data_IF_433359523741
#
_entry.id   IF_433359523741
#
_cell.length_a   1.000
_cell.length_b   1.000
_cell.length_c   1.000
_cell.angle_alpha   90.00
_cell.angle_beta   90.00
_cell.angle_gamma   90.00
#
_symmetry.space_group_name_H-M   'P 1'
#
loop_
_entity.id
_entity.type
_entity.pdbx_description
1 polymer ?
#
# COMPACT_ATOMS: atom_id res chain seq x y z
N UNK A 1 -1.00 16.00 -14.30
CA UNK A 1 -1.79 14.70 -13.86
C UNK A 1 -3.13 15.24 -14.76
N UNK A 2 -3.76 13.86 -15.17
CA UNK A 2 -5.08 14.00 -16.09
C UNK A 2 -6.09 13.18 -15.46
N UNK A 3 -7.36 13.38 -15.50
CA UNK A 3 -8.75 13.26 -14.82
C UNK A 3 -9.04 11.68 -14.86
N UNK A 4 -8.33 11.12 -15.37
CA UNK A 4 -8.21 9.55 -15.59
C UNK A 4 -7.24 9.10 -14.76
N UNK A 5 -6.40 10.28 -14.28
CA UNK A 5 -5.04 9.19 -13.54
C UNK A 5 -5.61 8.46 -11.87
N UNK A 6 -5.02 7.68 -11.24
CA UNK A 6 -5.09 7.25 -9.98
C UNK A 6 -4.87 8.51 -8.91
N UNK A 7 -3.79 9.25 -9.27
CA UNK A 7 -4.06 10.57 -8.05
C UNK A 7 -5.66 10.85 -8.46
N UNK A 8 -6.10 11.65 -9.24
CA UNK A 8 -7.08 12.10 -9.45
C UNK A 8 -8.45 11.32 -8.94
N UNK A 9 -8.50 9.92 -9.23
CA UNK A 9 -9.44 9.10 -8.60
C UNK A 9 -9.24 7.62 -7.59
N UNK A 10 -8.60 8.51 -6.41
CA UNK A 10 -8.21 7.64 -5.45
C UNK A 10 -8.95 8.46 -3.99
N UNK A 11 -10.39 8.57 -3.57
CA UNK A 11 -10.95 9.64 -2.90
C UNK A 11 -11.11 8.10 -1.83
N UNK A 12 -11.22 6.69 -2.52
CA UNK A 12 -11.83 6.11 -1.05
C UNK A 12 -10.21 5.90 -0.68
N UNK A 13 -9.26 5.26 -1.07
CA UNK A 13 -7.97 4.99 -0.14
C UNK A 13 -7.42 6.31 0.44
N UNK A 14 -7.89 7.44 -0.18
CA UNK A 14 -7.96 8.85 1.29
C UNK A 14 -8.31 8.23 2.52
N UNK A 15 -9.90 8.14 1.97
CA UNK A 15 -10.50 7.72 3.57
C UNK A 15 -10.50 6.71 4.26
N UNK A 16 -9.82 5.48 3.84
CA UNK A 16 -9.42 4.52 4.18
C UNK A 16 -7.69 5.09 4.86
N UNK A 17 -6.73 5.69 4.27
CA UNK A 17 -5.86 6.26 5.25
C UNK A 17 -6.18 7.17 6.22
N UNK A 18 -7.29 8.22 6.09
CA UNK A 18 -7.55 8.99 7.58
C UNK A 18 -8.63 7.82 8.39
N UNK A 19 -9.47 7.05 7.90
CA UNK A 19 -10.03 6.10 9.50
C UNK A 19 -9.21 4.87 9.97
N UNK A 20 -7.80 4.96 9.57
CA UNK A 20 -6.74 3.94 10.01
C UNK A 20 -5.91 5.03 10.52
N UNK A 21 -5.38 6.17 10.46
CA UNK A 21 -5.15 6.83 11.29
C UNK A 21 -4.79 6.70 13.02
N UNK A 22 -5.90 6.52 13.77
CA UNK A 22 -5.43 6.60 14.99
C UNK A 22 -4.83 4.85 15.15
N UNK A 23 -4.84 4.06 14.47
CA UNK A 23 -3.71 3.00 14.50
C UNK A 23 -2.48 3.03 14.37
N UNK A 24 -2.34 4.00 13.26
CA UNK A 24 -1.24 4.68 12.16
C UNK A 24 -0.89 5.10 13.47
N UNK A 25 -0.78 6.22 14.14
CA UNK A 25 -0.46 7.44 14.66
C UNK A 25 0.26 6.82 16.11
N UNK A 26 -0.86 5.75 17.03
CA UNK A 26 -0.35 4.58 18.50
C UNK A 26 0.56 4.36 18.10
N UNK A 27 0.64 3.42 16.94
CA UNK A 27 2.03 2.56 16.50
C UNK A 27 3.25 3.63 16.23
N UNK A 28 2.97 4.52 15.16
CA UNK A 28 4.55 5.24 15.06
C UNK A 28 4.78 6.01 16.40
N UNK A 29 4.13 6.40 16.84
CA UNK A 29 4.29 7.26 18.48
C UNK A 29 4.95 6.03 19.06
N UNK A 30 4.57 5.11 19.30
CA UNK A 30 5.16 3.94 20.35
C UNK A 30 6.24 3.78 19.89
N UNK A 31 6.92 3.49 18.59
CA UNK A 31 7.76 3.53 18.48
C UNK A 31 8.92 4.65 18.42
N UNK A 32 8.34 5.93 18.31
CA UNK A 32 9.20 7.27 18.85
C UNK A 32 9.78 7.42 20.69
N UNK A 33 8.79 6.64 21.29
CA UNK A 33 8.56 6.90 22.33
C UNK A 33 8.87 5.82 22.88
N UNK A 34 9.40 4.95 22.79
CA UNK A 34 9.99 3.66 23.09
C UNK A 34 12.06 3.32 22.21
N UNK A 35 11.89 4.33 21.17
CA UNK A 35 13.21 4.44 20.51
C UNK A 35 14.23 5.62 20.62
N UNK A 36 13.48 6.22 20.73
CA UNK A 36 13.42 7.96 20.98
C UNK A 36 14.91 8.12 19.71
N UNK A 37 14.67 7.60 18.30
CA UNK A 37 15.86 7.77 17.55
C UNK A 37 16.36 9.05 16.92
N UNK A 38 17.62 9.21 16.64
CA UNK A 38 17.82 10.90 15.98
C UNK A 38 17.42 10.98 14.96
N UNK A 39 17.25 9.49 14.11
CA UNK A 39 16.95 9.47 12.82
C UNK A 39 15.62 8.60 12.95
N UNK A 40 14.52 9.07 12.16
CA UNK A 40 13.63 7.58 12.34
C UNK A 40 13.32 7.78 10.57
N UNK A 41 12.99 6.14 10.24
CA UNK A 41 13.15 5.77 9.05
C UNK A 41 11.73 5.15 8.65
N UNK A 42 10.57 5.88 7.66
CA UNK A 42 9.51 5.06 7.39
C UNK A 42 9.30 4.84 6.06
N UNK A 43 8.80 3.85 6.22
CA UNK A 43 8.52 3.28 4.53
C UNK A 43 7.12 3.01 4.02
N UNK A 44 6.84 3.50 2.93
CA UNK A 44 5.42 3.58 2.48
C UNK A 44 5.49 2.59 1.28
N UNK A 45 4.93 1.22 1.36
CA UNK A 45 5.24 0.28 0.69
C UNK A 45 3.62 0.11 -0.13
N UNK A 46 3.89 0.69 -1.49
CA UNK A 46 2.87 0.68 -3.00
C UNK A 46 1.99 1.93 -2.82
N UNK A 47 3.44 2.97 -2.62
CA UNK A 47 2.89 4.72 -2.58
C UNK A 47 2.39 4.91 -3.79
N UNK A 48 1.78 4.27 -4.83
CA UNK A 48 1.55 4.87 -6.37
C UNK A 48 2.19 6.04 -6.56
N UNK A 49 1.56 7.17 -7.76
CA UNK A 49 1.82 8.16 -7.86
C UNK A 49 1.09 9.69 -7.64
N UNK A 50 -0.03 9.07 -6.98
CA UNK A 50 -1.07 9.79 -6.26
C UNK A 50 -0.41 10.60 -4.68
N UNK A 51 -1.31 11.63 -4.54
CA UNK A 51 -1.24 12.94 -3.43
C UNK A 51 -1.26 12.19 -2.17
N UNK A 52 -2.08 10.72 -2.19
CA UNK A 52 -2.55 9.84 -0.97
C UNK A 52 -1.12 9.69 -0.18
N UNK A 53 0.06 9.15 -0.73
CA UNK A 53 1.07 8.72 0.39
C UNK A 53 2.00 9.52 0.90
N UNK A 54 1.79 11.22 0.34
CA UNK A 54 1.95 12.17 0.82
C UNK A 54 1.34 12.79 2.16
N UNK A 55 0.21 12.54 1.78
CA UNK A 55 -0.91 12.26 3.33
C UNK A 55 -0.57 11.54 4.28
N UNK A 56 -0.58 10.05 3.92
CA UNK A 56 0.39 8.62 4.83
C UNK A 56 1.25 9.29 5.25
N UNK A 57 2.32 9.39 4.74
CA UNK A 57 3.79 9.93 5.35
C UNK A 57 3.24 11.29 6.09
N UNK A 58 2.75 12.52 5.63
CA UNK A 58 2.91 14.03 6.57
C UNK A 58 1.90 13.17 8.18
N UNK A 59 0.66 12.15 8.09
CA UNK A 59 0.19 11.98 9.29
C UNK A 59 1.39 11.66 10.51
N UNK A 60 2.17 10.71 9.65
CA UNK A 60 3.09 9.65 10.68
C UNK A 60 4.12 10.58 11.06
N UNK A 61 4.27 11.95 10.51
CA UNK A 61 5.30 12.67 10.85
C UNK A 61 4.98 13.44 11.83
N UNK A 62 3.76 14.17 11.87
CA UNK A 62 2.68 14.40 12.63
C UNK A 62 2.50 13.97 14.13
N UNK A 63 2.01 12.54 14.27
CA UNK A 63 2.65 12.06 15.44
C UNK A 63 3.66 11.51 15.71
N UNK A 64 4.75 11.56 14.97
CA UNK A 64 6.03 11.20 15.97
C UNK A 64 6.60 12.70 16.24
N UNK A 65 6.20 14.01 15.81
CA UNK A 65 6.27 15.39 16.45
C UNK A 65 5.39 15.26 17.89
N UNK A 66 4.36 15.30 17.95
CA UNK A 66 3.40 14.80 18.94
C UNK A 66 4.04 13.92 19.92
N UNK A 67 4.85 12.55 19.91
CA UNK A 67 5.24 12.52 20.91
C UNK A 67 6.55 13.06 21.44
N UNK A 68 7.13 13.28 20.43
CA UNK A 68 8.53 14.02 20.79
C UNK A 68 7.97 15.20 21.79
N UNK A 69 6.93 16.04 21.55
CA UNK A 69 6.33 17.20 22.52
C UNK A 69 5.74 16.92 23.71
N UNK A 70 4.90 15.36 23.63
CA UNK A 70 4.97 14.95 24.85
C UNK A 70 6.18 14.19 25.95
N UNK A 71 7.12 14.10 25.51
CA UNK A 71 8.04 13.51 26.13
C UNK A 71 9.51 14.75 26.32
N UNK A 72 8.34 16.06 25.96
CA UNK A 72 9.18 17.06 26.43
C UNK A 72 11.17 17.04 25.68
N UNK A 73 11.10 16.62 24.30
CA UNK A 73 12.09 16.58 23.90
C UNK A 73 12.58 17.64 22.83
N UNK A 74 13.71 18.25 22.96
CA UNK A 74 13.72 19.77 22.19
C UNK A 74 14.06 19.73 20.72
N UNK A 75 15.36 18.43 20.13
CA UNK A 75 15.47 18.29 19.07
C UNK A 75 14.08 17.37 18.23
N UNK A 76 14.16 17.48 17.49
CA UNK A 76 12.92 16.90 16.10
C UNK A 76 13.96 15.77 15.44
N UNK A 77 13.78 14.57 15.32
CA UNK A 77 14.37 13.51 14.43
C UNK A 77 14.40 14.08 13.29
N UNK A 78 15.77 13.58 12.65
CA UNK A 78 15.56 13.98 10.99
C UNK A 78 14.67 12.06 10.80
N UNK A 79 13.43 12.77 9.65
CA UNK A 79 13.06 11.92 8.80
C UNK A 79 13.38 11.28 7.50
N UNK A 80 13.86 10.27 7.28
CA UNK A 80 13.96 9.34 6.24
C UNK A 80 12.36 8.62 5.71
N UNK A 81 12.11 9.22 4.63
CA UNK A 81 10.95 8.31 3.82
C UNK A 81 11.46 7.70 2.86
N UNK A 82 11.11 6.57 2.87
CA UNK A 82 11.10 6.38 1.40
C UNK A 82 9.74 5.44 0.84
N UNK A 83 9.72 5.69 -0.35
CA UNK A 83 8.54 5.91 -1.20
C UNK A 83 8.71 4.55 -1.96
N UNK A 84 7.56 3.38 -1.87
CA UNK A 84 8.03 2.06 -2.52
C UNK A 84 7.13 1.75 -3.32
N UNK A 85 7.16 1.50 -4.79
CA UNK A 85 6.44 0.95 -5.67
C UNK A 85 7.05 -0.02 -6.78
N UNK A 86 6.38 -0.44 -7.58
CA UNK A 86 6.65 -1.29 -8.77
C UNK A 86 7.60 -0.78 -9.45
N UNK A 87 8.58 -0.77 -10.26
CA UNK A 87 9.30 -0.04 -10.99
C UNK A 87 8.23 0.52 -12.50
N UNK A 88 7.47 -0.03 -12.92
CA UNK A 88 6.78 0.36 -13.68
C UNK A 88 5.79 1.90 -13.27
N UNK A 89 6.00 2.16 -11.91
CA UNK A 89 5.05 3.32 -11.20
C UNK A 89 5.95 4.58 -12.03
N UNK A 90 5.03 5.54 -11.90
CA UNK A 90 5.13 6.77 -11.54
C UNK A 90 6.13 7.68 -10.64
N UNK A 91 6.93 7.33 -10.79
CA UNK A 91 8.13 8.38 -9.67
C UNK A 91 8.25 9.57 -10.03
N UNK A 92 8.12 9.88 -11.40
CA UNK A 92 8.78 11.01 -12.02
C UNK A 92 7.32 11.87 -11.10
N UNK A 93 5.90 11.37 -11.47
CA UNK A 93 4.74 11.98 -11.08
C UNK A 93 5.10 12.30 -9.54
N UNK A 94 5.18 11.67 -8.89
CA UNK A 94 5.77 12.09 -6.80
C UNK A 94 7.00 12.77 -6.89
N UNK A 95 7.70 12.40 -7.73
CA UNK A 95 9.15 13.38 -7.37
C UNK A 95 8.96 14.86 -7.88
N UNK A 96 8.14 15.06 -8.87
CA UNK A 96 7.53 16.63 -9.41
C UNK A 96 6.61 17.19 -8.42
N UNK A 97 5.85 16.56 -7.47
CA UNK A 97 4.77 17.32 -6.55
C UNK A 97 5.46 17.56 -5.52
N UNK A 98 6.64 16.35 -5.10
CA UNK A 98 7.13 16.43 -3.83
C UNK A 98 7.34 18.03 -3.43
N UNK A 99 8.52 18.93 -3.96
CA UNK A 99 8.64 20.07 -3.59
C UNK A 99 7.73 21.06 -2.94
N UNK A 100 6.59 20.78 -3.43
CA UNK A 100 5.24 22.16 -3.16
C UNK A 100 4.58 21.07 -1.73
N UNK A 101 4.70 19.87 -1.65
CA UNK A 101 4.28 19.05 -0.82
C UNK A 101 5.20 19.26 0.45
N UNK A 102 6.84 19.66 0.87
CA UNK A 102 7.86 19.92 1.37
C UNK A 102 7.43 21.12 2.30
N UNK A 103 7.50 22.24 0.82
CA UNK A 103 7.20 23.57 1.63
C UNK A 103 6.01 23.98 2.34
N UNK A 104 4.60 23.58 1.99
CA UNK A 104 3.55 23.31 2.93
C UNK A 104 3.54 22.45 3.94
N UNK A 105 4.16 21.39 4.22
CA UNK A 105 4.28 20.80 5.14
C UNK A 105 5.33 21.68 6.35
N UNK A 106 6.55 22.31 6.20
CA UNK A 106 7.68 23.26 6.83
C UNK A 106 6.98 24.18 7.38
N UNK A 107 5.61 24.97 6.54
CA UNK A 107 4.82 25.84 6.60
C UNK A 107 3.89 25.19 8.17
N UNK A 108 3.22 24.78 7.83
CA UNK A 108 2.42 23.99 8.97
C UNK A 108 3.06 23.63 10.31
N UNK A 109 4.39 22.49 9.83
CA UNK A 109 4.68 21.79 11.21
C UNK A 109 5.70 23.42 11.84
N UNK A 110 6.11 24.54 11.45
CA UNK A 110 6.77 25.52 12.05
C UNK A 110 8.35 25.41 12.46
N UNK A 111 8.71 26.45 12.52
CA UNK A 111 10.46 26.23 13.30
C UNK A 111 10.30 25.22 14.28
N UNK A 112 11.60 24.40 14.31
CA UNK A 112 12.06 23.39 15.02
C UNK A 112 11.85 22.07 14.57
N UNK A 113 10.96 21.84 13.36
CA UNK A 113 10.63 20.18 12.82
C UNK A 113 11.89 20.03 12.14
N UNK A 114 12.05 18.77 12.45
CA UNK A 114 13.16 18.44 11.21
C UNK A 114 13.77 18.33 10.30
N UNK A 115 14.28 17.94 9.31
CA UNK A 115 14.56 17.62 8.01
C UNK A 115 13.82 16.12 7.63
N UNK A 116 13.34 16.64 6.48
CA UNK A 116 12.74 15.58 5.66
C UNK A 116 13.45 14.70 4.28
N UNK A 117 13.75 13.84 4.18
CA UNK A 117 14.29 13.32 3.27
C UNK A 117 13.92 12.09 2.62
N UNK A 118 13.31 12.15 1.43
CA UNK A 118 12.47 11.46 0.38
C UNK A 118 13.29 10.82 -0.32
N UNK A 119 12.87 9.37 -0.05
CA UNK A 119 13.76 8.76 -1.12
C UNK A 119 12.79 7.71 -2.24
N UNK A 120 13.52 7.22 -3.80
CA UNK A 120 12.29 6.20 -3.90
C UNK A 120 12.70 5.15 -4.02
N UNK A 121 12.27 4.37 -3.98
CA UNK A 121 12.66 2.57 -3.76
C UNK A 121 12.04 1.74 -4.91
N UNK A 122 12.30 1.49 -6.17
CA UNK A 122 11.48 0.99 -7.09
C UNK A 122 11.96 -0.69 -6.68
N UNK A 123 10.95 -1.28 -6.68
CA UNK A 123 11.00 -3.06 -6.63
C UNK A 123 9.72 -3.18 -5.77
N UNK A 124 9.70 -4.44 -6.28
CA UNK A 124 8.62 -5.39 -5.18
C UNK A 124 8.53 -5.64 -3.99
N UNK A 125 7.77 -5.17 -2.76
CA UNK A 125 7.56 -5.65 -1.73
C UNK A 125 7.87 -7.10 -1.47
N UNK A 126 7.37 -7.95 -2.84
CA UNK A 126 7.49 -9.30 -2.20
C UNK A 126 9.08 -10.17 -2.02
N UNK A 127 10.07 -8.97 -1.95
CA UNK A 127 11.63 -9.24 -2.13
C UNK A 127 11.86 -8.38 -0.78
N UNK A 128 13.33 -8.29 -1.38
CA UNK A 128 14.12 -7.37 0.16
C UNK A 128 14.71 -6.02 -0.84
N UNK A 129 13.70 -5.00 -0.22
CA UNK A 129 13.62 -3.74 -0.51
C UNK A 129 15.39 -2.74 0.22
N UNK A 130 15.33 -3.14 1.37
CA UNK A 130 16.26 -2.09 2.57
C UNK A 130 17.09 -3.66 3.06
N UNK A 131 18.21 -2.65 3.21
CA UNK A 131 19.62 -3.30 4.51
C UNK A 131 18.64 -3.73 5.39
N UNK A 132 19.63 -4.69 6.46
CA UNK A 132 19.10 -4.92 7.90
C UNK A 132 18.81 -3.82 9.02
N UNK A 133 18.02 -3.90 9.89
CA UNK A 133 17.76 -3.25 11.13
C UNK A 133 17.68 -1.84 10.21
N UNK A 134 16.97 -1.43 9.02
CA UNK A 134 17.29 -0.02 8.63
C UNK A 134 15.87 1.04 8.53
N UNK A 135 14.71 0.12 9.25
CA UNK A 135 13.63 1.16 8.73
C UNK A 135 12.91 0.99 10.44
N UNK A 136 12.63 1.67 10.96
CA UNK A 136 11.96 1.73 12.31
C UNK A 136 10.00 1.50 11.93
N UNK A 137 9.76 1.92 11.18
CA UNK A 137 8.33 1.74 10.67
C UNK A 137 7.96 1.42 9.14
N UNK A 138 6.91 1.08 9.49
CA UNK A 138 6.54 0.44 8.13
C UNK A 138 5.01 0.72 7.52
N UNK A 139 4.82 1.52 6.62
CA UNK A 139 3.05 1.45 6.50
C UNK A 139 2.77 0.88 5.23
N UNK A 140 1.46 0.20 4.99
CA UNK A 140 1.17 0.27 3.76
C UNK A 140 -0.50 0.09 3.64
N UNK A 141 -1.00 0.60 2.62
CA UNK A 141 -2.18 1.06 2.30
C UNK A 141 -2.60 0.46 0.94
N UNK A 142 -4.10 -0.19 0.82
CA UNK A 142 -4.19 -0.81 -0.56
C UNK A 142 -3.45 -0.99 -1.36
N UNK A 143 -2.40 -1.98 -0.93
CA UNK A 143 -0.79 -2.64 -1.58
C UNK A 143 -1.25 -4.23 -1.98
N UNK A 144 -1.13 -4.36 -0.37
CA UNK A 144 -1.00 -6.10 -0.43
C UNK A 144 -1.75 -6.96 -0.71
N UNK A 145 -3.06 -6.69 -1.13
CA UNK A 145 -4.15 -7.32 -2.00
C UNK A 145 -3.57 -7.61 -3.07
N UNK A 146 -3.09 -7.01 -3.71
CA UNK A 146 -2.12 -7.62 -5.07
C UNK A 146 -1.00 -8.47 -5.39
N UNK A 147 -1.21 -9.66 -5.63
CA UNK A 147 -0.72 -11.01 -5.80
C UNK A 147 0.89 -10.63 -6.71
N UNK A 148 1.66 -11.34 -6.07
CA UNK A 148 3.04 -11.22 -7.28
C UNK A 148 3.06 -11.70 -8.31
N UNK A 149 1.82 -12.91 -8.49
CA UNK A 149 2.00 -12.96 -9.87
C UNK A 149 0.25 -14.09 -9.88
N UNK A 150 -0.06 -13.97 -11.09
CA UNK A 150 -1.62 -15.17 -11.30
C UNK A 150 -0.86 -16.19 -10.71
N UNK A 151 -2.03 -16.49 -10.00
CA UNK A 151 -2.26 -18.03 -9.05
C UNK A 151 -2.49 -19.44 -10.28
N UNK A 152 -0.98 -20.08 -10.52
CA UNK A 152 -1.42 -21.33 -11.48
C UNK A 152 -2.80 -22.00 -11.10
N UNK A 153 -3.45 -22.46 -12.49
CA UNK A 153 -4.45 -23.03 -12.10
C UNK A 153 -5.60 -21.99 -12.63
N UNK A 154 -5.69 -20.85 -12.32
CA UNK A 154 -6.45 -19.73 -12.98
C UNK A 154 -7.17 -19.41 -13.76
N UNK A 155 -6.82 -20.31 -15.28
CA UNK A 155 -7.00 -20.03 -16.19
C UNK A 155 -8.23 -21.48 -16.70
N UNK A 156 -8.47 -21.58 -15.59
CA UNK A 156 -9.61 -22.56 -15.36
C UNK A 156 -11.24 -21.30 -14.64
N UNK A 157 -10.82 -20.49 -14.37
CA UNK A 157 -11.91 -19.49 -13.65
C UNK A 157 -12.15 -18.35 -15.26
N UNK A 158 -13.28 -19.53 -16.04
CA UNK A 158 -13.62 -19.12 -17.21
C UNK A 158 -15.01 -18.42 -16.90
N UNK A 159 -14.83 -17.03 -18.31
CA UNK A 159 -15.97 -16.00 -18.14
C UNK A 159 -15.79 -15.23 -17.13
N UNK A 160 -14.59 -15.45 -16.00
CA UNK A 160 -14.47 -14.56 -15.15
C UNK A 160 -13.02 -13.97 -15.11
N UNK A 161 -12.71 -12.61 -14.12
CA UNK A 161 -11.61 -12.38 -14.23
C UNK A 161 -10.45 -12.50 -12.56
N UNK A 162 -11.11 -12.97 -11.74
CA UNK A 162 -11.00 -13.00 -9.90
C UNK A 162 -11.98 -14.12 -9.56
N UNK A 163 -12.36 -13.98 -8.44
CA UNK A 163 -13.25 -15.06 -7.19
C UNK A 163 -14.93 -14.79 -7.69
N UNK A 164 -15.34 -15.39 -8.10
CA UNK A 164 -16.75 -15.43 -8.50
C UNK A 164 -17.35 -16.46 -7.76
N UNK A 165 -19.06 -16.32 -7.83
CA UNK A 165 -19.73 -17.48 -6.98
C UNK A 165 -19.57 -18.93 -7.97
N UNK A 166 -19.45 -18.68 -9.28
CA UNK A 166 -19.17 -19.71 -10.66
C UNK A 166 -17.81 -20.25 -10.29
N UNK A 167 -16.83 -19.65 -9.50
CA UNK A 167 -15.47 -19.75 -9.91
C UNK A 167 -15.29 -21.66 -9.18
N UNK A 168 -14.36 -22.50 -9.66
CA UNK A 168 -13.75 -23.74 -9.96
C UNK A 168 -13.69 -23.71 -8.09
N UNK A 169 -13.80 -24.65 -7.42
CA UNK A 169 -13.34 -24.67 -6.13
C UNK A 169 -10.91 -24.70 -6.35
N UNK A 170 -10.62 -25.35 -7.67
CA UNK A 170 -9.14 -25.47 -7.59
C UNK A 170 -8.92 -23.93 -7.78
N UNK A 171 -10.02 -22.73 -8.23
CA UNK A 171 -8.90 -21.15 -8.75
C UNK A 171 -9.51 -20.94 -7.17
N UNK A 172 -10.47 -21.48 -6.04
CA UNK A 172 -10.54 -20.63 -4.68
C UNK A 172 -9.14 -20.80 -4.29
N UNK A 173 -8.86 -22.00 -4.23
CA UNK A 173 -7.56 -22.56 -3.52
C UNK A 173 -6.78 -22.22 -3.90
N UNK A 174 -5.82 -21.91 -5.15
CA UNK A 174 -4.97 -21.06 -6.19
C UNK A 174 -4.96 -19.54 -5.41
N UNK A 175 -5.77 -18.94 -5.25
CA UNK A 175 -5.53 -17.82 -4.85
C UNK A 175 -5.16 -17.45 -3.52
N UNK A 176 -5.57 -18.26 -2.58
CA UNK A 176 -5.91 -18.38 -1.26
C UNK A 176 -4.27 -19.05 -1.14
N UNK A 177 -3.95 -20.06 -1.54
CA UNK A 177 -2.23 -20.51 -1.80
C UNK A 177 -1.35 -19.12 -1.96
N UNK A 178 -1.52 -18.61 -3.09
CA UNK A 178 -0.87 -17.60 -3.49
C UNK A 178 -0.91 -15.91 -2.62
N UNK A 179 -1.50 -16.00 -1.91
CA UNK A 179 -1.56 -14.90 -1.16
C UNK A 179 -1.09 -15.15 0.06
N UNK A 180 -1.25 -16.48 0.27
CA UNK A 180 -0.62 -16.88 1.42
C UNK A 180 1.25 -17.19 1.66
N UNK A 181 1.08 -17.60 0.74
CA UNK A 181 2.71 -17.58 -0.22
C UNK A 181 3.53 -15.96 -0.19
N UNK A 182 2.92 -15.23 -0.58
CA UNK A 182 3.20 -13.65 -1.06
C UNK A 182 3.29 -12.87 0.50
N UNK A 183 1.73 -13.55 1.19
CA UNK A 183 2.05 -12.28 2.57
C UNK A 183 3.39 -12.94 3.71
N UNK A 184 3.38 -14.26 3.89
CA UNK A 184 4.64 -14.51 4.42
C UNK A 184 5.96 -14.41 4.11
N UNK A 185 6.07 -13.99 2.47
CA UNK A 185 6.97 -13.75 1.83
C UNK A 185 7.60 -12.35 2.32
N UNK A 186 5.92 -11.22 2.48
CA UNK A 186 6.02 -10.08 2.99
C UNK A 186 6.77 -9.63 4.14
N UNK A 187 5.82 -10.43 4.64
CA UNK A 187 6.05 -10.77 6.46
C UNK A 187 7.63 -11.29 6.99
N UNK A 188 8.49 -11.84 6.03
CA UNK A 188 9.77 -12.46 6.19
C UNK A 188 11.01 -11.90 5.90
N UNK A 189 10.39 -10.82 4.60
CA UNK A 189 11.68 -9.63 4.37
C UNK A 189 11.53 -8.57 5.17
N UNK A 190 9.63 -8.16 5.71
CA UNK A 190 10.15 -6.58 6.23
C UNK A 190 10.43 -7.35 8.04
N UNK A 191 10.57 -8.42 8.68
CA UNK A 191 10.92 -8.65 9.63
C UNK A 191 12.50 -8.46 9.82
N UNK A 192 12.96 -8.58 8.85
CA UNK A 192 14.27 -8.40 8.26
C UNK A 192 14.95 -7.20 7.92
N UNK A 193 14.02 -6.21 7.94
CA UNK A 193 14.61 -4.62 7.62
C UNK A 193 13.94 -3.83 8.28
N UNK A 194 13.19 -3.70 9.73
CA UNK A 194 12.34 -3.51 10.97
C UNK A 194 14.00 -3.72 11.45
N UNK A 195 14.15 -2.42 12.57
CA UNK A 195 15.06 -3.03 13.65
C UNK A 195 14.28 -3.36 14.94
N UNK A 196 14.94 -3.80 15.62
CA UNK A 196 14.78 -4.20 17.12
C UNK A 196 13.13 -3.18 17.51
N UNK A 197 12.01 -3.36 18.01
CA UNK A 197 10.89 -2.57 18.86
C UNK A 197 10.91 -1.19 17.41
N UNK A 198 10.78 -1.99 16.05
CA UNK A 198 10.12 -1.38 15.02
C UNK A 198 8.48 -1.90 15.00
N UNK A 199 7.65 -1.29 14.21
CA UNK A 199 6.60 -1.52 13.88
C UNK A 199 5.93 -1.23 12.87
N UNK A 200 5.01 -2.29 12.10
CA UNK A 200 4.12 -2.01 10.91
C UNK A 200 2.57 -1.95 10.97
N UNK A 201 2.17 -1.41 10.26
CA UNK A 201 0.74 -1.16 10.16
C UNK A 201 0.45 -1.09 8.78
N UNK A 202 -0.57 -2.21 8.47
CA UNK A 202 -1.05 -2.78 7.11
C UNK A 202 -2.57 -2.30 7.45
N UNK A 203 -3.05 -2.10 6.09
CA UNK A 203 -4.06 -1.66 5.74
C UNK A 203 -4.44 -2.75 4.34
N UNK A 204 -5.17 -3.86 4.49
CA UNK A 204 -5.99 -4.87 3.47
C UNK A 204 -7.20 -4.70 3.00
N UNK A 205 -7.52 -4.47 1.87
CA UNK A 205 -9.00 -5.11 1.90
C UNK A 205 -9.52 -6.70 2.03
N UNK A 206 -10.04 -6.25 3.10
CA UNK A 206 -10.49 -7.66 3.22
C UNK A 206 -12.24 -7.99 3.25
N UNK A 207 -12.71 -8.96 3.93
CA UNK A 207 -13.94 -10.06 3.83
C UNK A 207 -14.67 -9.84 4.75
N UNK A 208 -15.75 -9.85 5.53
CA UNK A 208 -16.45 -10.21 6.96
C UNK A 208 -17.20 -11.60 6.89
N UNK A 209 -17.86 -11.77 5.58
CA UNK A 209 -17.86 -13.22 4.83
C UNK A 209 -16.96 -14.22 5.00
N UNK A 210 -17.16 -15.58 5.36
CA UNK A 210 -16.35 -16.64 5.46
C UNK A 210 -16.16 -17.12 3.56
N UNK A 211 -17.34 -16.94 3.07
CA UNK A 211 -17.30 -16.98 1.65
C UNK A 211 -16.56 -16.35 0.84
N UNK A 212 -15.55 -16.90 0.20
CA UNK A 212 -14.40 -16.19 -0.80
C UNK A 212 -14.68 -15.43 -1.72
N UNK A 213 -16.29 -16.30 -1.97
CA UNK A 213 -16.87 -15.28 -3.21
C UNK A 213 -18.31 -14.23 -3.25
N UNK A 214 -18.28 -14.19 -2.28
CA UNK A 214 -19.03 -13.16 -1.24
C UNK A 214 -19.21 -11.87 -2.45
N UNK A 215 -20.03 -10.72 -2.15
CA UNK A 215 -19.72 -9.45 -2.58
C UNK A 215 -18.86 -8.83 -1.61
N UNK A 216 -18.24 -9.12 -0.57
CA UNK A 216 -17.34 -7.97 -0.31
C UNK A 216 -16.30 -8.89 -0.58
N UNK A 217 -15.13 -7.04 -1.00
CA UNK A 217 -13.87 -6.83 -1.51
C UNK A 217 -13.91 -7.22 -2.97
N UNK A 218 -14.82 -8.38 -3.61
CA UNK A 218 -14.72 -8.64 -4.80
C UNK A 218 -15.48 -8.37 -5.80
N UNK A 219 -16.58 -7.54 -5.51
CA UNK A 219 -17.42 -7.13 -6.35
C UNK A 219 -17.31 -6.04 -7.58
N UNK A 220 -16.41 -5.11 -7.44
CA UNK A 220 -15.75 -4.78 -8.48
C UNK A 220 -15.40 -5.42 -9.24
N UNK A 221 -14.91 -6.76 -9.28
CA UNK A 221 -13.94 -7.56 -10.36
C UNK A 221 -15.16 -8.27 -11.08
N UNK A 222 -16.21 -8.69 -10.30
CA UNK A 222 -17.74 -9.44 -10.59
C UNK A 222 -18.37 -8.73 -11.71
N UNK A 223 -18.88 -7.16 -11.12
CA UNK A 223 -19.13 -6.00 -12.27
C UNK A 223 -18.40 -5.48 -13.72
N UNK A 224 -16.64 -5.70 -13.31
CA UNK A 224 -15.97 -5.55 -14.44
C UNK A 224 -15.86 -6.61 -15.38
N UNK A 225 -15.85 -8.40 -14.69
CA UNK A 225 -16.10 -9.49 -15.30
C UNK A 225 -17.39 -9.09 -15.88
N UNK A 226 -18.59 -9.09 -15.90
CA UNK A 226 -19.79 -8.81 -16.71
C UNK A 226 -19.75 -7.58 -17.74
N UNK A 227 -19.18 -6.47 -17.59
CA UNK A 227 -19.02 -5.28 -18.83
C UNK A 227 -17.61 -5.92 -19.90
N UNK A 228 -17.08 -7.19 -19.18
CA UNK A 228 -16.12 -8.04 -20.40
C UNK A 228 -16.44 -8.98 -21.29
N UNK A 229 -17.91 -9.39 -20.56
CA UNK A 229 -18.89 -10.91 -21.39
C UNK A 229 -19.12 -10.02 -22.19
N UNK A 230 -20.12 -8.67 -22.08
CA UNK A 230 -20.87 -7.86 -22.62
C UNK A 230 -19.98 -7.68 -24.11
N UNK A 231 -19.30 -7.52 -23.98
CA UNK A 231 -17.93 -6.81 -24.84
C UNK A 231 -17.52 -8.03 -25.65
N UNK A 232 -17.82 -9.12 -25.14
CA UNK A 232 -17.42 -10.56 -25.79
C UNK A 232 -18.39 -10.91 -26.78
N UNK A 233 -19.71 -10.66 -26.12
CA UNK A 233 -20.90 -11.35 -27.10
C UNK A 233 -20.91 -9.99 -27.86
N UNK A 234 -20.74 -8.80 -27.68
CA UNK A 234 -20.79 -7.74 -28.80
C UNK A 234 -19.51 -8.13 -29.84
N UNK A 235 -18.75 -8.89 -30.10
CA UNK A 235 -17.79 -9.29 -30.41
C UNK A 235 -16.53 -8.53 -30.50
N UNK A 236 -16.79 -7.03 -29.50
CA UNK A 236 -15.24 -6.53 -29.39
C UNK A 236 -14.15 -7.20 -28.60
N UNK A 237 -14.44 -8.25 -28.28
CA UNK A 237 -13.32 -8.76 -27.48
C UNK A 237 -13.34 -10.45 -28.05
N UNK A 238 -12.13 -11.37 -28.38
CA UNK A 238 -12.38 -12.36 -28.03
C UNK A 238 -12.34 -13.24 -26.79
N UNK A 239 -13.49 -14.11 -27.03
CA UNK A 239 -13.59 -15.14 -25.29
C UNK A 239 -12.48 -15.23 -24.61
N UNK A 240 -11.35 -15.95 -25.69
CA UNK A 240 -10.06 -16.34 -24.90
C UNK A 240 -8.79 -15.35 -24.35
N UNK A 241 -9.66 -14.25 -24.67
CA UNK A 241 -8.72 -13.09 -24.31
C UNK A 241 -9.33 -12.71 -22.86
N UNK A 242 -10.72 -12.91 -22.24
CA UNK A 242 -11.78 -13.31 -20.94
C UNK A 242 -11.21 -13.81 -20.49
N UNK A 243 -10.95 -15.40 -21.31
CA UNK A 243 -10.90 -16.71 -20.42
C UNK A 243 -9.70 -16.53 -19.71
N UNK A 244 -8.78 -16.48 -20.30
CA UNK A 244 -7.30 -16.29 -20.06
C UNK A 244 -6.74 -14.98 -19.29
N UNK A 245 -7.64 -14.16 -18.87
CA UNK A 245 -7.29 -12.95 -18.05
C UNK A 245 -8.17 -12.65 -16.91
N UNK A 246 -6.47 -12.95 -15.64
CA UNK A 246 -7.13 -12.64 -13.93
C UNK A 246 -6.25 -12.19 -13.58
N UNK A 247 -6.89 -11.42 -12.48
CA UNK A 247 -6.58 -10.38 -11.61
C UNK A 247 -5.52 -10.74 -10.29
#
# INVERSE_FOLDING_TARGET
IGDTSYANNSLLQKKVILMTKPVTDEAIAGVYAALSPNIISIADLGCSSGPNTFLAVSELMRAVDGARKNLRRHHSPEFHIYLNDLPGNDFNAVFRSLPQYIEGFKEEMGEGFGPCFFNGVPGSFYGRLFPTNALHFVHSSYSLMWLSQVPKGAEENKGNIYLAAASPPCVIKAYYEQFQNDFLTFLKFRSKELVTGGRMVLTILGRQSEDPCSNEGGQIWELLAMALNELVDEGFIEEEKLNTFNI
#
